data_IF_262213094993
#
_entry.id   IF_262213094993
#
_cell.length_a   1.000
_cell.length_b   1.000
_cell.length_c   1.000
_cell.angle_alpha   90.00
_cell.angle_beta   90.00
_cell.angle_gamma   90.00
#
_symmetry.space_group_name_H-M   'P 1'
#
loop_
_entity.id
_entity.type
_entity.pdbx_description
1 polymer ?
#
# COMPACT_ATOMS: atom_id res chain seq x y z
N UNK A 1 -7.58 -0.21 -20.99
CA UNK A 1 -6.38 0.70 -20.41
C UNK A 1 -4.72 -0.14 -19.35
N UNK A 2 -3.95 -0.20 -20.50
CA UNK A 2 -2.75 -0.81 -19.30
C UNK A 2 -3.02 0.07 -18.42
N UNK A 3 -2.22 0.15 -17.21
CA UNK A 3 -1.83 0.39 -16.16
C UNK A 3 -0.63 0.90 -16.26
N UNK A 4 -0.26 1.99 -16.13
CA UNK A 4 1.39 2.47 -15.97
C UNK A 4 1.62 1.99 -14.75
N UNK A 5 2.82 1.06 -15.11
CA UNK A 5 3.56 0.41 -13.85
C UNK A 5 5.08 1.74 -13.12
N UNK A 6 4.19 2.59 -12.31
CA UNK A 6 5.03 3.65 -11.98
C UNK A 6 6.31 2.51 -12.15
N UNK A 7 7.71 2.65 -11.64
CA UNK A 7 8.60 2.10 -11.35
C UNK A 7 8.78 2.58 -9.58
N UNK A 8 9.10 1.34 -8.79
CA UNK A 8 9.18 1.63 -7.90
C UNK A 8 10.24 2.32 -6.87
N UNK A 9 9.52 4.12 -6.70
CA UNK A 9 11.17 4.87 -5.89
C UNK A 9 11.29 4.20 -4.64
N UNK A 10 12.83 3.81 -4.56
CA UNK A 10 12.97 3.07 -3.25
C UNK A 10 13.16 4.44 -2.55
N UNK A 11 13.25 3.91 -1.17
CA UNK A 11 12.58 5.16 0.20
C UNK A 11 14.39 5.78 -0.10
N UNK A 12 15.42 5.70 0.04
CA UNK A 12 16.02 6.55 0.05
C UNK A 12 16.66 7.46 -0.88
N UNK A 13 16.27 7.32 -2.39
CA UNK A 13 15.85 7.90 -3.68
C UNK A 13 14.75 9.13 -3.18
N UNK A 14 13.52 8.83 -2.49
CA UNK A 14 12.34 9.45 -2.68
C UNK A 14 12.73 10.72 -1.31
N UNK A 15 13.81 9.92 -0.32
CA UNK A 15 14.17 11.26 0.62
C UNK A 15 15.51 12.15 0.56
N UNK A 16 16.20 11.69 -0.66
CA UNK A 16 16.63 12.54 -1.34
C UNK A 16 16.21 13.50 -2.28
N UNK A 17 15.55 13.32 -2.83
CA UNK A 17 14.70 13.87 -3.93
C UNK A 17 13.82 15.26 -2.61
N UNK A 18 13.44 14.53 -1.25
CA UNK A 18 12.57 15.72 -0.58
C UNK A 18 13.49 16.57 0.08
N UNK A 19 14.94 16.24 -0.21
CA UNK A 19 15.47 17.48 0.98
C UNK A 19 15.71 17.67 2.53
N UNK A 20 15.66 16.13 2.41
CA UNK A 20 15.66 16.51 4.46
C UNK A 20 14.22 16.29 5.20
N UNK A 21 13.55 15.28 4.47
CA UNK A 21 12.18 15.65 5.66
C UNK A 21 11.71 14.90 6.48
N UNK A 22 11.48 15.80 7.20
CA UNK A 22 11.36 15.38 8.77
C UNK A 22 10.36 13.93 9.40
N UNK A 23 9.78 13.74 8.60
CA UNK A 23 8.58 12.70 9.17
C UNK A 23 8.22 11.81 7.61
N UNK A 24 8.82 10.53 7.20
CA UNK A 24 8.34 9.52 6.42
C UNK A 24 7.03 9.00 6.78
N UNK A 25 5.86 8.76 5.50
CA UNK A 25 4.90 8.08 6.01
C UNK A 25 4.92 7.40 4.58
N UNK A 26 4.86 5.74 4.71
CA UNK A 26 4.78 4.82 3.91
C UNK A 26 3.37 3.82 3.59
N UNK A 27 2.75 3.87 2.70
CA UNK A 27 1.71 2.96 2.79
C UNK A 27 1.98 1.95 2.10
N UNK A 28 1.59 0.78 3.11
CA UNK A 28 2.35 -0.89 2.79
C UNK A 28 0.96 -1.07 2.10
N UNK A 29 0.86 -2.76 2.20
CA UNK A 29 -0.39 -4.02 2.37
C UNK A 29 -0.53 -4.66 3.34
N UNK A 30 -2.14 -4.31 3.79
CA UNK A 30 -2.19 -5.63 4.48
C UNK A 30 -1.72 -7.01 3.99
N UNK A 31 -0.83 -8.05 4.75
CA UNK A 31 -0.88 -9.58 4.38
C UNK A 31 0.49 -9.17 4.39
N UNK A 32 1.60 -8.09 4.11
CA UNK A 32 3.08 -7.99 4.02
C UNK A 32 3.58 -8.27 5.27
N UNK A 33 4.75 -8.89 5.20
CA UNK A 33 5.83 -8.98 6.32
C UNK A 33 5.42 -9.22 7.78
N UNK A 34 5.42 -8.70 8.45
CA UNK A 34 4.84 -9.02 9.97
C UNK A 34 3.44 -8.64 10.45
N UNK A 35 2.65 -8.12 9.52
CA UNK A 35 1.11 -8.01 9.20
C UNK A 35 0.09 -9.18 9.14
N UNK A 36 0.36 -10.14 8.38
CA UNK A 36 0.45 -11.52 7.88
C UNK A 36 -0.48 -11.84 8.98
N UNK A 37 -0.02 -11.91 10.18
CA UNK A 37 -0.62 -12.50 11.21
C UNK A 37 -2.47 -11.78 11.60
N UNK A 38 -2.53 -10.50 11.11
CA UNK A 38 -3.21 -9.81 11.54
C UNK A 38 -4.50 -9.97 10.43
N UNK A 39 -4.28 -11.02 9.67
CA UNK A 39 -5.27 -11.56 8.93
C UNK A 39 -5.62 -13.16 9.15
N UNK A 40 -6.91 -13.36 9.01
CA UNK A 40 -7.79 -15.04 9.46
C UNK A 40 -6.69 -15.76 8.25
N UNK A 41 -6.70 -16.79 8.57
CA UNK A 41 -6.16 -17.84 7.71
C UNK A 41 -6.85 -17.74 6.45
N UNK A 42 -7.93 -17.83 6.14
CA UNK A 42 -9.07 -17.38 5.08
C UNK A 42 -8.48 -16.12 4.37
N UNK A 43 -8.87 -15.10 5.10
CA UNK A 43 -8.07 -14.23 4.40
C UNK A 43 -6.95 -14.10 3.72
N UNK A 44 -6.00 -14.40 4.63
CA UNK A 44 -4.57 -14.85 3.87
C UNK A 44 -4.57 -15.38 2.38
N UNK A 45 -4.86 -16.63 2.42
CA UNK A 45 -4.77 -17.72 1.47
C UNK A 45 -5.88 -16.93 -0.01
N UNK A 46 -7.36 -16.56 0.64
CA UNK A 46 -7.51 -15.65 -0.53
C UNK A 46 -6.81 -14.67 -1.17
N UNK A 47 -6.44 -13.82 -0.35
CA UNK A 47 -5.91 -12.53 -0.77
C UNK A 47 -4.34 -12.86 -1.52
N UNK A 48 -3.69 -14.16 -1.09
CA UNK A 48 -2.70 -14.57 -1.80
C UNK A 48 -2.90 -14.89 -2.82
N UNK A 49 -4.09 -15.70 -3.26
CA UNK A 49 -4.48 -16.30 -5.01
C UNK A 49 -5.12 -15.13 -5.68
N UNK A 50 -5.45 -13.67 -4.90
CA UNK A 50 -6.34 -12.52 -5.85
C UNK A 50 -5.21 -11.80 -6.62
N UNK A 51 -3.92 -11.21 -5.53
CA UNK A 51 -2.80 -10.65 -5.26
C UNK A 51 -1.62 -11.43 -6.06
N UNK A 52 -1.66 -12.39 -5.81
CA UNK A 52 -0.76 -12.72 -6.58
C UNK A 52 1.06 -13.03 -5.59
N UNK A 53 1.24 -13.62 -5.04
CA UNK A 53 3.07 -13.80 -4.21
C UNK A 53 3.84 -13.37 -4.19
N UNK A 54 4.19 -12.95 -5.61
CA UNK A 54 5.21 -11.69 -6.40
C UNK A 54 4.95 -10.27 -5.65
N UNK A 55 3.56 -10.15 -5.65
CA UNK A 55 3.08 -8.72 -5.56
C UNK A 55 3.37 -8.19 -3.69
N UNK A 56 3.36 -9.76 -2.73
CA UNK A 56 3.86 -9.80 -1.30
C UNK A 56 5.10 -9.64 -1.01
N UNK A 57 5.59 -10.54 -1.57
CA UNK A 57 7.13 -10.35 -1.64
C UNK A 57 7.52 -9.02 -2.30
N UNK A 58 7.36 -8.08 -3.01
CA UNK A 58 7.12 -6.92 -3.37
C UNK A 58 7.18 -5.78 -2.43
N UNK A 59 6.39 -5.51 -1.71
CA UNK A 59 5.82 -5.11 -0.47
C UNK A 59 6.57 -5.40 0.53
N UNK A 60 7.17 -6.41 1.07
CA UNK A 60 8.10 -6.86 2.10
C UNK A 60 9.24 -6.60 1.72
N UNK A 61 9.38 -6.58 0.55
CA UNK A 61 11.01 -5.59 -0.22
C UNK A 61 11.29 -4.37 0.18
N UNK A 62 10.07 -3.99 -0.38
CA UNK A 62 10.03 -2.30 -0.08
C UNK A 62 9.93 -1.76 1.23
N UNK A 63 9.25 -2.63 2.84
CA UNK A 63 8.89 -2.35 3.56
C UNK A 63 10.58 -2.87 4.41
N UNK A 64 10.99 -3.73 3.70
CA UNK A 64 12.35 -3.81 4.03
C UNK A 64 13.72 -2.63 4.20
N UNK A 65 13.69 -2.08 3.12
CA UNK A 65 14.45 -0.61 2.24
C UNK A 65 13.57 0.41 3.27
N UNK A 66 12.83 0.32 3.76
CA UNK A 66 12.28 1.40 4.11
C UNK A 66 13.16 1.06 6.20
N UNK A 67 13.04 0.31 6.14
CA UNK A 67 13.08 0.04 7.98
C UNK A 67 14.81 0.10 7.39
N UNK A 68 15.62 -0.77 6.79
CA UNK A 68 17.26 -0.57 6.32
C UNK A 68 17.55 0.76 6.58
N UNK A 69 16.98 2.11 5.93
CA UNK A 69 16.91 3.02 5.56
C UNK A 69 16.98 3.34 6.93
N UNK A 70 16.73 3.29 7.84
CA UNK A 70 16.81 4.16 9.64
C UNK A 70 16.09 5.40 9.94
N UNK A 71 14.68 5.76 8.59
CA UNK A 71 14.33 6.71 8.53
C UNK A 71 13.24 6.73 9.67
N UNK A 72 13.06 7.44 9.69
CA UNK A 72 11.96 7.62 11.57
C UNK A 72 10.25 7.85 10.04
N UNK A 73 10.14 6.39 9.94
CA UNK A 73 9.23 6.50 9.13
C UNK A 73 7.70 5.68 10.17
N UNK A 74 6.76 6.21 9.66
CA UNK A 74 5.02 5.66 9.73
C UNK A 74 4.72 4.46 8.91
N UNK A 75 4.61 3.64 9.16
CA UNK A 75 4.28 2.61 7.87
C UNK A 75 2.54 2.07 8.11
N UNK A 76 2.13 2.67 7.71
CA UNK A 76 0.19 2.32 7.57
C UNK A 76 -0.07 1.01 6.59
N UNK A 77 -0.56 0.04 7.49
CA UNK A 77 -1.13 -0.97 6.43
C UNK A 77 -2.63 -1.43 6.50
N UNK A 78 -2.99 -0.23 5.40
CA UNK A 78 -4.31 -0.58 5.44
C UNK A 78 -5.43 -1.62 4.75
N UNK A 79 -6.44 -1.87 5.29
CA UNK A 79 -7.31 -2.88 4.69
C UNK A 79 -7.51 -2.76 3.21
N UNK A 80 -8.51 -3.95 2.61
CA UNK A 80 -9.32 -3.76 1.03
C UNK A 80 -9.23 -2.30 0.84
N UNK A 81 -8.36 -1.60 -0.07
CA UNK A 81 -9.19 -0.45 -0.49
C UNK A 81 -9.95 -0.92 -1.80
N UNK A 82 -11.08 0.27 -1.52
CA UNK A 82 -12.14 0.56 -2.84
C UNK A 82 -12.61 1.77 -2.71
N UNK A 83 -12.80 2.07 -3.80
CA UNK A 83 -12.75 3.73 -4.63
C UNK A 83 -14.96 4.12 -4.20
N UNK A 84 -15.18 3.52 -2.79
CA UNK A 84 -16.65 4.02 -2.18
C UNK A 84 -16.68 5.19 -1.39
N UNK A 85 -16.90 5.52 -1.23
CA UNK A 85 -17.17 6.75 -0.28
C UNK A 85 -16.82 6.83 0.91
N UNK A 86 -16.01 7.26 1.52
CA UNK A 86 -15.76 6.88 2.95
C UNK A 86 -16.96 6.91 3.77
N UNK A 87 -18.16 7.57 4.06
CA UNK A 87 -19.44 7.19 3.88
C UNK A 87 -20.97 8.09 3.18
N UNK A 88 -21.48 7.37 3.40
CA UNK A 88 -22.64 7.69 3.15
C UNK A 88 -23.99 8.19 2.03
N UNK A 89 -23.01 9.15 1.42
CA UNK A 89 -24.03 9.40 -0.02
C UNK A 89 -23.42 8.91 -0.93
N UNK A 90 -24.15 8.67 -2.01
CA UNK A 90 -24.46 8.22 -3.31
C UNK A 90 -24.73 9.92 -3.98
N UNK A 91 -23.44 10.44 -4.94
CA UNK A 91 -23.47 11.06 -6.03
C UNK A 91 -24.54 10.56 -7.32
N UNK A 92 -25.64 11.07 -7.31
CA UNK A 92 -26.92 10.34 -8.39
C UNK A 92 -26.51 11.72 -8.98
N UNK A 93 -25.76 11.50 -10.60
CA UNK A 93 -25.67 12.51 -11.12
C UNK A 93 -26.57 11.87 -12.22
N UNK A 94 -27.94 12.66 -12.12
CA UNK A 94 -29.11 13.10 -13.24
C UNK A 94 -28.72 13.17 -14.25
N UNK A 95 -28.82 12.64 -15.69
CA UNK A 95 -29.00 13.50 -16.72
C UNK A 95 -30.56 13.07 -17.24
N UNK A 96 -30.85 14.72 -16.82
CA UNK A 96 -32.15 15.30 -17.15
C UNK A 96 -31.80 15.25 -18.98
N UNK A 97 -32.60 14.35 -19.24
CA UNK A 97 -33.42 13.90 -20.92
C UNK A 97 -34.66 14.81 -21.08
#
# INVERSE_FOLDING_TARGET
MPSARCPGVGPGRALERTGGTKRLIVVSALGGRGSSAQQTRLARWGYRRAVGGARFAEVDRQEELVTAAGIPATVVRPPRLDDQPTSGHRVITGTHR
#
